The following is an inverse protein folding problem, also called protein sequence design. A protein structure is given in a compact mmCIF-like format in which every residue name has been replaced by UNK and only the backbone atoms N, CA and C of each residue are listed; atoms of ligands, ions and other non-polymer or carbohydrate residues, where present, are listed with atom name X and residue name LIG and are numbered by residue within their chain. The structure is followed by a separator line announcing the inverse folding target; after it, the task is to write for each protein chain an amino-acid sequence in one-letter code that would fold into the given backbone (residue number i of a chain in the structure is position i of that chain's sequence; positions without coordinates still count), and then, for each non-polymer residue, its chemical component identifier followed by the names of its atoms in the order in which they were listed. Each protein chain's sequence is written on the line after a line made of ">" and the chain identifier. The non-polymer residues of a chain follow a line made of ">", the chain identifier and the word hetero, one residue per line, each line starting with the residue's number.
data_IF_855428552745
#
_entry.id   IF_855428552745
#
_cell.length_a   1.000
_cell.length_b   1.000
_cell.length_c   1.000
_cell.angle_alpha   90.00
_cell.angle_beta   90.00
_cell.angle_gamma   90.00
#
_symmetry.space_group_name_H-M   'P 1'
#
loop_
_entity.id
_entity.type
_entity.pdbx_description
1 polymer ?
#
# COMPACT_ATOMS: atom_id res chain seq x y z
N UNK A 1 -6.21 -6.77 -12.16
CA UNK A 1 -6.95 -5.49 -12.15
C UNK A 1 -7.31 -4.93 -11.24
N UNK A 2 -7.57 -3.26 -10.70
CA UNK A 2 -8.08 -2.55 -9.90
C UNK A 2 -10.12 -2.73 -9.74
N UNK A 3 -10.24 -3.05 -10.49
CA UNK A 3 -11.83 -3.67 -10.65
C UNK A 3 -11.64 -5.17 -10.14
N UNK A 4 -10.97 -6.19 -10.74
CA UNK A 4 -11.31 -7.53 -10.09
C UNK A 4 -10.82 -7.12 -8.44
N UNK A 5 -9.59 -6.21 -8.02
CA UNK A 5 -9.58 -6.61 -6.74
C UNK A 5 -10.77 -6.10 -5.59
N UNK A 6 -11.44 -5.12 -6.40
CA UNK A 6 -12.03 -3.99 -6.21
C UNK A 6 -14.14 -5.66 -5.90
N UNK A 7 -13.87 -6.06 -6.65
CA UNK A 7 -14.75 -7.38 -6.69
C UNK A 7 -14.71 -8.56 -5.80
N UNK A 8 -12.86 -8.70 -5.72
CA UNK A 8 -12.31 -9.60 -4.50
C UNK A 8 -12.88 -8.81 -2.78
N UNK A 9 -12.87 -7.49 -2.64
CA UNK A 9 -13.05 -7.43 -1.47
C UNK A 9 -14.05 -6.12 -0.85
N UNK A 10 -14.74 -6.14 -2.19
CA UNK A 10 -15.93 -4.95 -1.77
C UNK A 10 -16.91 -5.80 -2.10
N UNK A 11 -18.19 -5.07 -1.48
CA UNK A 11 -19.48 -5.51 -1.51
C UNK A 11 -20.60 -4.66 -2.81
N UNK A 12 -19.57 -3.45 -2.60
CA UNK A 12 -20.22 -2.52 -3.27
C UNK A 12 -20.09 -2.81 -5.19
N UNK A 13 -19.03 -3.48 -5.08
CA UNK A 13 -17.66 -3.11 -7.04
C UNK A 13 -17.97 -2.10 -7.30
N UNK A 14 -17.71 -0.50 -7.12
CA UNK A 14 -18.20 0.57 -7.49
C UNK A 14 -17.12 0.86 -8.77
N UNK A 15 -16.39 -0.14 -9.09
CA UNK A 15 -15.62 -0.38 -10.18
C UNK A 15 -15.99 -1.13 -11.62
N UNK A 16 -17.11 -1.36 -11.38
CA UNK A 16 -18.27 -1.90 -12.28
C UNK A 16 -17.53 -3.48 -12.63
N UNK A 17 -17.35 -4.28 -12.03
CA UNK A 17 -17.00 -5.78 -12.19
C UNK A 17 -18.32 -6.02 -12.13
N UNK A 18 -18.19 -6.97 -12.94
CA UNK A 18 -19.59 -7.49 -13.67
C UNK A 18 -19.73 -8.76 -12.58
N UNK A 19 -19.24 -9.71 -11.13
CA UNK A 19 -19.62 -10.33 -10.60
C UNK A 19 -19.14 -10.07 -9.26
N UNK A 20 -19.78 -11.02 -8.59
CA UNK A 20 -18.51 -11.26 -7.28
C UNK A 20 -17.55 -11.79 -7.28
N UNK A 21 -16.24 -11.45 -6.50
CA UNK A 21 -15.01 -12.59 -6.84
C UNK A 21 -15.20 -13.19 -5.51
N UNK A 22 -15.70 -14.32 -4.81
CA UNK A 22 -15.58 -15.39 -3.79
C UNK A 22 -15.12 -16.23 -3.57
N UNK A 23 -14.67 -16.98 -4.98
CA UNK A 23 -14.39 -18.21 -5.30
C UNK A 23 -13.18 -17.97 -6.29
N UNK A 24 -11.66 -18.27 -6.42
CA UNK A 24 -10.57 -18.04 -7.34
C UNK A 24 -11.08 -18.35 -8.70
N UNK A 25 -11.75 -19.74 -8.80
CA UNK A 25 -12.45 -20.57 -9.79
C UNK A 25 -13.20 -19.40 -10.77
N UNK A 26 -13.80 -18.33 -10.17
CA UNK A 26 -14.06 -17.11 -11.37
C UNK A 26 -13.19 -16.69 -11.75
N UNK A 27 -11.56 -16.77 -12.18
CA UNK A 27 -10.66 -16.24 -12.12
C UNK A 27 -9.61 -17.02 -12.69
N UNK A 28 -10.39 -18.44 -13.05
CA UNK A 28 -9.91 -19.74 -13.48
C UNK A 28 -8.28 -19.71 -13.01
N UNK A 29 -8.69 -19.44 -11.35
CA UNK A 29 -7.43 -20.55 -10.65
C UNK A 29 -8.25 -21.22 -9.50
N UNK A 30 -7.54 -22.48 -9.81
CA UNK A 30 -8.37 -23.70 -9.00
C UNK A 30 -8.23 -24.26 -7.93
N UNK A 31 -8.62 -22.90 -6.59
CA UNK A 31 -8.66 -22.62 -5.55
C UNK A 31 -9.28 -23.13 -4.63
N UNK A 32 -10.32 -22.23 -5.28
CA UNK A 32 -11.72 -22.43 -4.42
C UNK A 32 -12.06 -21.12 -4.00
N UNK A 33 -13.14 -20.90 -2.69
CA UNK A 33 -13.39 -20.50 -2.10
C UNK A 33 -11.97 -19.05 -1.81
N UNK A 34 -11.96 -17.86 -2.01
CA UNK A 34 -11.31 -16.85 -1.63
C UNK A 34 -10.67 -16.55 -0.13
N UNK A 35 -10.07 -16.20 0.69
CA UNK A 35 -9.65 -15.87 2.39
C UNK A 35 -9.43 -14.40 1.76
N UNK A 36 -10.12 -13.37 2.88
CA UNK A 36 -9.29 -12.08 2.53
C UNK A 36 -8.77 -11.97 3.82
N UNK A 37 -7.52 -11.32 3.88
CA UNK A 37 -7.18 -10.44 5.02
C UNK A 37 -6.69 -9.37 4.76
N UNK A 38 -6.89 -8.16 5.93
CA UNK A 38 -6.66 -7.05 5.44
C UNK A 38 -6.67 -6.12 6.86
N UNK A 39 -6.62 -5.21 7.04
CA UNK A 39 -6.10 -4.06 8.30
C UNK A 39 -7.44 -3.61 8.71
N UNK A 40 -7.43 -3.40 10.03
CA UNK A 40 -8.69 -3.04 11.02
C UNK A 40 -8.94 -1.39 10.33
N UNK A 41 -9.85 -0.35 10.67
CA UNK A 41 -10.43 0.93 10.45
C UNK A 41 -9.73 1.73 10.53
N UNK A 42 -8.77 1.83 11.68
CA UNK A 42 -8.21 2.57 12.21
C UNK A 42 -6.45 2.57 11.41
N UNK A 43 -6.20 2.02 10.32
CA UNK A 43 -5.12 1.71 9.46
C UNK A 43 -5.01 2.51 8.74
N UNK A 44 -4.16 3.69 8.03
CA UNK A 44 -3.88 4.53 7.54
C UNK A 44 -3.84 3.38 5.64
N UNK A 45 -3.37 1.94 6.08
CA UNK A 45 -3.26 1.44 4.83
C UNK A 45 -4.79 0.98 4.45
N UNK A 46 -5.83 0.61 5.90
CA UNK A 46 -6.99 0.44 5.11
C UNK A 46 -8.21 1.64 4.22
N UNK A 47 -7.58 2.96 5.10
CA UNK A 47 -8.29 3.98 4.32
C UNK A 47 -7.65 4.43 3.09
N UNK A 48 -6.34 3.92 2.63
CA UNK A 48 -5.99 4.03 1.33
C UNK A 48 -6.83 3.16 0.44
N UNK A 49 -6.50 1.99 0.56
CA UNK A 49 -7.28 0.50 -0.07
C UNK A 49 -8.59 0.99 -0.06
N UNK A 50 -9.18 1.54 1.06
CA UNK A 50 -10.69 1.75 0.41
C UNK A 50 -10.93 2.62 -0.46
N UNK A 51 -10.09 3.83 -0.51
CA UNK A 51 -9.74 4.95 -1.04
C UNK A 51 -9.47 4.68 -3.04
N UNK A 52 -8.79 3.45 -2.85
CA UNK A 52 -8.13 3.59 -4.53
C UNK A 52 -8.81 2.32 -4.91
N UNK A 53 -8.92 1.53 -4.19
CA UNK A 53 -9.08 -0.15 -4.74
C UNK A 53 -10.79 -0.26 -4.99
N UNK A 54 -11.09 0.39 -4.04
CA UNK A 54 -12.72 0.36 -3.32
C UNK A 54 -13.73 1.53 -4.05
N UNK A 55 -13.01 2.95 -3.94
CA UNK A 55 -13.31 4.11 -4.90
C UNK A 55 -14.77 4.36 -3.38
N UNK A 56 -14.05 4.12 -2.16
CA UNK A 56 -14.72 4.49 -0.96
C UNK A 56 -15.94 3.34 -0.68
N UNK A 57 -15.96 2.31 -1.67
CA UNK A 57 -16.93 1.01 -1.44
C UNK A 57 -16.48 0.50 0.39
N UNK A 58 -17.39 -0.32 0.45
CA UNK A 58 -17.57 -0.89 2.09
C UNK A 58 -16.70 -2.47 1.39
N UNK A 59 -16.01 -3.04 2.19
CA UNK A 59 -15.29 -4.10 2.27
C UNK A 59 -16.50 -5.11 3.12
N UNK A 60 -16.27 -6.54 2.71
CA UNK A 60 -16.87 -7.71 2.31
C UNK A 60 -16.78 -7.92 4.01
N UNK A 61 -17.73 -8.75 4.58
CA UNK A 61 -17.36 -8.55 6.00
C UNK A 61 -17.04 -9.78 6.56
N UNK A 62 -16.30 -10.61 5.44
CA UNK A 62 -15.54 -11.78 5.29
C UNK A 62 -14.32 -11.60 5.84
N UNK A 63 -13.80 -10.02 5.51
CA UNK A 63 -12.36 -9.51 5.70
C UNK A 63 -12.04 -9.89 7.43
N UNK A 64 -10.56 -11.14 6.83
CA UNK A 64 -9.57 -10.88 8.41
C UNK A 64 -9.29 -9.86 8.48
N UNK A 65 -9.89 -8.84 9.90
CA UNK A 65 -8.97 -7.63 10.10
C UNK A 65 -7.88 -8.12 10.86
N UNK A 66 -6.58 -7.53 10.47
CA UNK A 66 -5.77 -7.93 10.96
C UNK A 66 -5.14 -6.30 11.77
N UNK A 67 -4.14 -6.34 13.00
CA UNK A 67 -4.24 -5.11 13.71
C UNK A 67 -2.83 -4.80 13.16
N UNK A 68 -2.23 -5.50 12.65
CA UNK A 68 -0.81 -4.91 11.90
C UNK A 68 -0.27 -5.69 10.34
N UNK A 69 0.45 -4.51 10.03
CA UNK A 69 0.67 -5.16 8.56
C UNK A 69 1.50 -6.47 8.10
N UNK A 70 2.24 -6.73 9.34
CA UNK A 70 3.07 -8.41 9.33
C UNK A 70 2.07 -9.09 9.88
N UNK A 71 1.15 -8.81 10.67
CA UNK A 71 0.19 -10.08 10.36
C UNK A 71 -0.81 -10.53 9.39
N UNK A 72 -1.54 -9.62 8.54
CA UNK A 72 -1.74 -9.67 7.23
C UNK A 72 -0.52 -10.71 6.46
N UNK A 73 0.51 -10.73 6.34
CA UNK A 73 1.45 -10.99 5.32
C UNK A 73 1.61 -12.68 6.18
N UNK A 74 1.75 -13.26 7.55
CA UNK A 74 2.17 -14.05 7.88
C UNK A 74 0.11 -14.83 7.74
N UNK A 75 -0.62 -13.74 7.99
CA UNK A 75 -2.15 -14.59 7.85
C UNK A 75 -2.16 -15.36 6.31
N UNK A 76 -1.62 -14.27 5.09
CA UNK A 76 -1.52 -14.92 3.74
C UNK A 76 -0.58 -16.12 3.76
N UNK A 77 0.37 -16.19 4.33
CA UNK A 77 1.87 -16.83 4.08
C UNK A 77 1.07 -18.33 4.34
N UNK A 78 0.27 -18.35 5.43
CA UNK A 78 -0.23 -19.91 5.84
C UNK A 78 -1.12 -20.51 5.16
N UNK A 79 -2.23 -19.45 4.57
CA UNK A 79 -3.20 -19.50 3.24
C UNK A 79 -3.39 -19.62 2.44
N UNK A 80 -3.31 -21.09 1.59
CA UNK A 80 -3.03 -20.88 0.14
C UNK A 80 -3.86 -20.29 -0.33
N UNK A 81 -5.42 -20.00 -0.13
CA UNK A 81 -6.61 -19.59 -0.58
C UNK A 81 -6.23 -17.95 -0.27
N UNK A 82 -5.38 -17.66 0.54
CA UNK A 82 -5.14 -16.26 0.99
C UNK A 82 -5.07 -15.26 0.02
N UNK A 83 -5.92 -13.91 0.14
CA UNK A 83 -5.41 -12.57 -0.52
C UNK A 83 -5.44 -11.23 0.51
N UNK A 84 -4.24 -10.53 0.39
CA UNK A 84 -4.26 -9.45 1.33
C UNK A 84 -3.57 -8.02 0.90
N UNK A 85 -3.75 -7.34 1.39
CA UNK A 85 -2.89 -5.87 1.81
C UNK A 85 -2.35 -5.47 2.86
N UNK A 86 -1.31 -4.74 2.33
CA UNK A 86 0.03 -4.49 3.49
C UNK A 86 0.77 -3.44 2.69
N UNK A 87 1.61 -3.29 3.77
CA UNK A 87 2.64 -2.07 3.25
C UNK A 87 4.16 -3.00 2.51
N UNK A 88 4.57 -2.52 1.45
CA UNK A 88 5.91 -3.06 0.95
C UNK A 88 6.72 -3.56 2.01
N UNK A 89 7.35 -3.18 2.86
CA UNK A 89 8.69 -3.19 4.06
C UNK A 89 8.01 -4.43 4.72
N UNK A 90 6.94 -5.00 4.35
CA UNK A 90 6.78 -6.35 4.99
C UNK A 90 6.73 -7.86 4.52
N UNK A 91 6.87 -7.78 3.22
CA UNK A 91 7.05 -8.88 2.37
C UNK A 91 8.22 -9.55 2.90
N UNK A 92 7.93 -11.24 2.65
CA UNK A 92 9.07 -12.25 2.91
C UNK A 92 8.57 -13.69 2.05
N UNK A 93 9.74 -14.15 1.76
CA UNK A 93 9.81 -14.97 0.58
C UNK A 93 8.58 -15.90 0.74
N UNK A 94 7.77 -16.29 2.06
CA UNK A 94 6.65 -16.63 1.62
C UNK A 94 5.47 -16.58 1.31
N UNK A 95 5.18 -15.18 0.34
CA UNK A 95 4.22 -14.25 -0.05
C UNK A 95 4.83 -13.94 -1.54
N UNK A 96 3.69 -14.06 -2.28
CA UNK A 96 4.11 -13.30 -4.17
C UNK A 96 3.07 -11.86 -3.62
N UNK A 97 4.17 -10.71 -4.38
CA UNK A 97 2.97 -9.90 -4.83
C UNK A 97 2.34 -10.03 -5.88
N UNK A 98 1.58 -9.43 -6.00
CA UNK A 98 0.41 -9.34 -7.14
C UNK A 98 0.38 -8.28 -8.10
N UNK A 99 1.17 -8.85 -9.54
CA UNK A 99 1.07 -7.19 -10.27
C UNK A 99 -0.13 -6.58 -10.39
N UNK A 100 -0.38 -5.57 -10.51
CA UNK A 100 -1.93 -4.57 -10.61
C UNK A 100 -1.98 -3.46 -11.88
N UNK A 101 -2.80 -3.54 -12.46
CA UNK A 101 -2.85 -2.61 -13.21
C UNK A 101 -4.35 -1.56 -13.45
N UNK A 102 -4.91 -1.21 -13.86
CA UNK A 102 -6.03 -0.11 -14.29
C UNK A 102 -6.70 -0.76 -15.31
N UNK A 103 -6.02 -1.31 -16.04
CA UNK A 103 -6.82 -1.93 -17.32
C UNK A 103 -6.47 -3.37 -17.30
N UNK A 104 -7.17 -4.12 -18.10
CA UNK A 104 -6.88 -5.53 -18.51
C UNK A 104 -5.71 -5.80 -19.16
N UNK A 105 -4.77 -6.78 -19.00
CA UNK A 105 -3.61 -6.27 -20.23
C UNK A 105 -2.54 -5.80 -19.49
N UNK A 106 -2.51 -4.81 -18.83
CA UNK A 106 -1.68 -3.77 -18.37
C UNK A 106 -1.21 -4.26 -17.13
N UNK A 107 -0.57 -5.14 -16.43
CA UNK A 107 -0.24 -5.25 -15.25
C UNK A 107 1.32 -5.46 -14.89
N UNK A 108 1.67 -4.39 -13.63
CA UNK A 108 2.54 -3.53 -13.22
C UNK A 108 3.52 -4.25 -12.00
N UNK A 109 4.35 -4.62 -11.62
CA UNK A 109 5.29 -4.91 -10.39
C UNK A 109 5.30 -3.71 -9.68
N UNK A 110 5.46 -3.91 -8.52
CA UNK A 110 6.40 -2.95 -7.87
C UNK A 110 7.67 -2.27 -7.63
N UNK A 111 7.90 -2.53 -8.81
CA UNK A 111 9.14 -1.68 -8.64
C UNK A 111 9.33 -0.19 -8.59
N UNK A 112 10.25 0.37 -8.18
CA UNK A 112 10.48 2.04 -7.84
C UNK A 112 9.72 2.63 -9.22
N UNK A 113 10.26 2.39 -10.79
CA UNK A 113 10.06 2.92 -11.22
C UNK A 113 8.28 2.91 -11.45
N UNK A 114 7.75 1.89 -11.56
CA UNK A 114 6.22 1.87 -11.76
C UNK A 114 5.59 1.97 -10.61
N UNK A 115 5.64 2.13 -9.40
CA UNK A 115 5.44 2.98 -8.57
C UNK A 115 5.43 4.85 -9.17
N UNK A 116 6.90 5.17 -9.14
CA UNK A 116 7.10 6.66 -8.88
C UNK A 116 5.85 7.15 -10.40
N UNK A 117 6.05 6.49 -11.31
CA UNK A 117 5.73 6.27 -12.77
C UNK A 117 3.54 6.58 -12.83
N UNK A 118 3.30 5.79 -11.75
CA UNK A 118 1.86 5.80 -11.47
C UNK A 118 1.46 4.43 -12.27
N UNK A 119 2.37 3.59 -12.63
CA UNK A 119 1.47 2.41 -13.65
C UNK A 119 1.59 1.46 -12.83
N UNK A 120 1.86 1.32 -11.45
CA UNK A 120 1.62 0.40 -10.30
C UNK A 120 0.44 1.16 -9.22
N UNK A 121 -0.59 1.16 -9.20
CA UNK A 121 -1.54 1.90 -8.86
C UNK A 121 -1.67 1.70 -7.37
N UNK A 122 -0.85 0.99 -6.69
CA UNK A 122 -1.42 1.50 -5.23
C UNK A 122 -0.09 2.23 -4.28
N UNK A 123 0.93 2.73 -5.09
CA UNK A 123 2.06 3.46 -5.00
C UNK A 123 1.20 4.84 -3.90
N UNK A 124 2.08 5.04 -2.57
CA UNK A 124 2.17 6.37 -1.73
C UNK A 124 3.36 6.58 -0.98
N UNK A 125 3.42 7.74 -1.06
CA UNK A 125 4.49 8.68 0.35
C UNK A 125 3.87 8.05 1.32
N UNK A 126 5.15 7.96 2.62
CA UNK A 126 4.52 8.20 3.90
C UNK A 126 5.38 9.51 4.27
N UNK A 127 4.04 9.87 4.93
CA UNK A 127 4.64 11.49 5.11
C UNK A 127 5.10 11.84 6.66
N UNK A 128 5.38 12.64 7.06
CA UNK A 128 5.95 13.19 8.32
C UNK A 128 5.40 14.52 8.63
N UNK A 129 4.29 14.24 9.56
CA UNK A 129 3.88 15.45 9.98
C UNK A 129 4.58 16.03 11.59
N UNK A 130 4.87 17.58 11.26
CA UNK A 130 5.66 18.52 12.59
C UNK A 130 4.39 19.27 12.69
N UNK A 131 4.46 20.15 14.00
CA UNK A 131 4.28 21.14 14.25
C UNK A 131 5.09 22.38 14.56
N UNK A 132 4.35 22.66 13.42
CA UNK A 132 5.10 24.06 13.73
C UNK A 132 4.33 25.46 13.06
N UNK A 133 4.63 26.36 14.53
CA UNK A 133 4.11 27.59 14.77
C UNK A 133 4.11 28.63 13.62
N UNK A 134 3.35 28.80 13.23
CA UNK A 134 3.18 30.04 12.33
C UNK A 134 4.46 31.66 12.35
N UNK A 135 5.30 31.32 11.12
CA UNK A 135 6.51 32.58 11.97
C UNK A 135 7.48 31.63 12.85
N UNK A 136 7.37 30.73 13.45
CA UNK A 136 8.45 30.54 14.31
C UNK A 136 9.51 29.67 13.14
N UNK A 137 10.71 29.25 13.86
CA UNK A 137 11.61 28.15 12.98
C UNK A 137 11.23 26.91 13.74
N UNK A 138 11.20 25.80 13.43
CA UNK A 138 11.32 24.47 13.69
C UNK A 138 12.54 24.35 14.70
N UNK A 139 12.23 23.20 15.77
CA UNK A 139 13.41 23.19 16.72
C UNK A 139 14.60 22.80 15.98
N UNK A 140 15.94 23.11 16.22
CA UNK A 140 17.19 22.12 15.71
C UNK A 140 17.40 21.07 15.87
N UNK A 141 16.80 19.77 16.75
CA UNK A 141 16.55 18.93 16.74
C UNK A 141 15.75 18.00 15.95
N UNK A 142 14.22 18.78 15.70
CA UNK A 142 13.55 18.42 15.05
C UNK A 142 13.56 18.78 13.39
N UNK A 143 14.42 20.08 13.23
CA UNK A 143 14.81 20.10 11.72
C UNK A 143 16.27 19.38 11.62
N UNK A 144 17.01 18.78 11.82
CA UNK A 144 18.07 18.15 11.81
C UNK A 144 17.74 16.67 12.15
N UNK A 145 16.42 15.76 12.70
CA UNK A 145 15.84 14.78 12.68
C UNK A 145 15.59 14.35 10.99
N UNK A 146 14.37 15.58 10.43
CA UNK A 146 14.30 15.82 9.13
C UNK A 146 15.09 15.71 7.92
N UNK A 147 15.80 16.71 8.22
CA UNK A 147 17.66 16.31 7.48
C UNK A 147 17.87 15.50 7.07
N UNK A 148 18.31 14.53 8.25
CA UNK A 148 18.75 13.33 8.21
C UNK A 148 17.97 12.29 8.05
N UNK A 149 16.73 11.94 8.03
CA UNK A 149 15.51 11.16 6.99
C UNK A 149 15.91 11.39 5.62
N UNK A 150 16.01 12.73 4.97
CA UNK A 150 16.34 13.14 3.10
C UNK A 150 17.64 12.75 3.42
N UNK A 151 18.89 12.24 4.27
CA UNK A 151 20.09 12.42 4.11
C UNK A 151 20.15 10.94 3.48
N UNK A 152 21.54 11.26 2.35
CA UNK A 152 21.73 9.28 1.63
C UNK A 152 21.80 8.27 2.98
N UNK A 153 22.39 8.79 3.94
CA UNK A 153 22.71 7.59 5.47
C UNK A 153 20.61 6.98 5.65
N UNK A 154 19.77 8.36 5.83
CA UNK A 154 18.23 8.10 6.16
C UNK A 154 18.05 6.77 5.43
N UNK A 155 18.29 8.01 4.25
CA UNK A 155 17.01 6.87 2.61
C UNK A 155 17.95 5.81 2.58
N UNK A 156 19.34 5.16 2.54
CA UNK A 156 19.52 4.15 2.64
C UNK A 156 18.85 2.82 4.36
N UNK A 157 18.26 3.53 5.30
CA UNK A 157 17.99 2.82 6.13
C UNK A 157 16.80 2.71 6.22
N UNK A 158 15.75 3.77 5.09
CA UNK A 158 14.42 3.35 3.88
C UNK A 158 14.78 2.20 3.66
N UNK A 159 15.48 2.20 2.73
CA UNK A 159 15.91 1.13 1.45
C UNK A 159 16.05 -0.80 2.46
N UNK A 160 16.95 -0.46 3.37
CA UNK A 160 17.22 -1.65 4.30
C UNK A 160 15.99 -1.68 4.87
N UNK A 161 15.27 -1.54 5.20
CA UNK A 161 13.69 -1.77 6.32
C UNK A 161 12.44 -1.91 5.05
N UNK A 162 12.95 -1.92 3.72
CA UNK A 162 12.21 -2.62 2.42
C UNK A 162 11.05 -1.73 1.91
N UNK A 163 11.19 -0.58 1.99
CA UNK A 163 11.10 0.72 1.57
C UNK A 163 11.60 1.11 0.51
N UNK A 164 10.98 2.51 -0.33
CA UNK A 164 11.89 2.53 -1.41
C UNK A 164 12.04 4.15 -1.23
N UNK A 165 13.41 4.46 -1.39
CA UNK A 165 14.13 5.89 -1.58
C UNK A 165 13.06 6.51 -2.23
N UNK A 166 12.96 7.96 -1.66
CA UNK A 166 12.51 9.23 -2.15
C UNK A 166 13.56 9.78 -3.25
N UNK A 167 13.08 10.31 -4.77
CA UNK A 167 13.63 10.53 -5.66
C UNK A 167 14.76 11.80 -4.71
N UNK A 168 15.74 12.40 -5.26
CA UNK A 168 16.39 13.59 -5.09
C UNK A 168 15.31 14.54 -5.68
N UNK A 169 14.80 14.81 -6.53
CA UNK A 169 14.52 16.14 -7.21
C UNK A 169 13.07 16.34 -6.23
N UNK A 170 12.47 15.31 -5.48
CA UNK A 170 11.55 15.29 -4.50
C UNK A 170 12.28 16.06 -3.10
N UNK A 171 13.60 15.10 -2.70
CA UNK A 171 13.81 15.80 -1.49
C UNK A 171 14.33 16.84 -1.72
N UNK A 172 14.74 17.90 -2.39
CA UNK A 172 15.04 19.41 -2.57
C UNK A 172 13.50 19.87 -2.35
N UNK A 173 12.77 19.26 -2.75
CA UNK A 173 11.62 20.02 -2.55
C UNK A 173 10.95 20.28 -1.28
N UNK A 174 11.62 19.28 -0.51
CA UNK A 174 10.75 18.93 0.93
C UNK A 174 11.55 19.50 1.26
N UNK A 175 13.04 19.52 1.28
CA UNK A 175 13.74 20.33 2.56
C UNK A 175 13.65 22.02 1.89
N UNK A 176 13.32 22.38 1.12
CA UNK A 176 12.91 24.10 1.09
C UNK A 176 12.14 24.56 1.64
N UNK A 177 11.31 23.63 2.80
CA UNK A 177 9.46 23.82 3.11
C UNK A 177 10.91 24.40 4.81
N UNK A 178 11.39 23.49 5.05
CA UNK A 178 12.29 23.84 6.36
C UNK A 178 12.35 25.39 6.42
N UNK A 179 13.06 25.96 5.51
CA UNK A 179 13.66 27.60 5.77
C UNK A 179 12.33 28.36 5.64
#
# INVERSE_FOLDING_TARGET
>A
TLQEADAIFSINRKRSYVENIDDWNKLGIPLGRVSLYGRNSASGTYGFFKKIVLEGGDFKSNVKEQPGSASVVQGVSIDPNGIGYSGIGYITSSIKIVPLGKKEGEYYDTSQENVLNGKYPLGRFLYLYVNKPPNEKLSPVVEEFIRFIFSEEGQHIVDKDGYMRVPASIIEGELDKLN
#
